data_IF_808674463124
#
_entry.id   IF_808674463124
#
_cell.length_a   1.000
_cell.length_b   1.000
_cell.length_c   1.000
_cell.angle_alpha   90.00
_cell.angle_beta   90.00
_cell.angle_gamma   90.00
#
_symmetry.space_group_name_H-M   'P 1'
#
loop_
_entity.id
_entity.type
_entity.pdbx_description
1 polymer ?
#
# COMPACT_ATOMS: atom_id res chain seq x y z
N UNK A 1 -39.07 21.06 -13.83
CA UNK A 1 -37.85 21.21 -13.09
C UNK A 1 -38.26 21.48 -11.40
N UNK A 2 -38.79 20.40 -10.32
CA UNK A 2 -39.04 20.27 -9.34
C UNK A 2 -39.88 18.92 -8.56
N UNK A 3 -39.50 18.15 -9.87
CA UNK A 3 -40.15 16.62 -9.34
C UNK A 3 -38.98 15.30 -8.89
N UNK A 4 -37.42 15.63 -9.66
CA UNK A 4 -36.80 14.52 -8.88
C UNK A 4 -36.25 14.15 -7.64
N UNK A 5 -35.55 15.30 -7.21
CA UNK A 5 -35.03 15.78 -6.17
C UNK A 5 -35.28 15.47 -4.95
N UNK A 6 -36.43 14.31 -4.58
CA UNK A 6 -37.13 14.43 -3.53
C UNK A 6 -37.33 12.52 -3.20
N UNK A 7 -36.64 12.28 -4.68
CA UNK A 7 -36.58 10.14 -4.37
C UNK A 7 -35.92 9.85 -3.32
N UNK A 8 -34.97 10.57 -2.92
CA UNK A 8 -33.78 10.25 -2.50
C UNK A 8 -33.38 9.94 -1.25
N UNK A 9 -34.18 10.59 0.04
CA UNK A 9 -34.42 9.91 0.91
C UNK A 9 -34.73 8.84 2.24
N UNK A 10 -33.55 7.60 1.84
CA UNK A 10 -34.06 6.42 2.50
C UNK A 10 -33.87 6.20 3.77
N UNK A 11 -35.14 5.77 4.25
CA UNK A 11 -35.15 5.79 6.35
C UNK A 11 -34.38 4.25 6.29
N UNK A 12 -33.39 4.79 7.59
CA UNK A 12 -33.16 3.46 8.34
C UNK A 12 -33.58 2.42 8.79
N UNK A 13 -33.40 1.10 8.40
CA UNK A 13 -34.20 -0.26 8.47
C UNK A 13 -34.62 -0.28 10.25
N UNK A 14 -35.44 -1.25 10.26
CA UNK A 14 -36.07 -2.04 11.73
C UNK A 14 -35.44 -2.54 12.77
N UNK A 15 -34.65 -2.09 13.45
CA UNK A 15 -34.25 -3.21 14.29
C UNK A 15 -35.28 -4.37 14.72
N UNK A 16 -34.17 -5.55 14.10
CA UNK A 16 -35.09 -6.86 14.63
C UNK A 16 -34.30 -7.42 16.05
N UNK A 17 -35.05 -7.84 16.71
CA UNK A 17 -34.66 -8.37 18.19
C UNK A 17 -33.93 -9.67 17.95
N UNK A 18 -33.32 -9.90 19.11
CA UNK A 18 -32.42 -10.79 19.55
C UNK A 18 -33.37 -12.32 19.82
N UNK A 19 -32.57 -13.68 19.00
CA UNK A 19 -32.85 -14.73 19.83
C UNK A 19 -31.64 -15.16 20.23
N UNK A 20 -31.53 -15.52 21.52
CA UNK A 20 -30.81 -16.53 21.95
C UNK A 20 -31.09 -17.77 22.51
N UNK A 21 -30.31 -18.36 21.74
CA UNK A 21 -30.49 -20.24 22.66
C UNK A 21 -28.96 -20.83 22.75
N UNK A 22 -28.26 -21.30 23.75
CA UNK A 22 -27.28 -21.31 24.45
C UNK A 22 -26.74 -22.68 24.16
N UNK A 23 -25.80 -22.83 25.09
CA UNK A 23 -24.66 -24.33 25.34
C UNK A 23 -23.96 -25.26 24.69
N UNK A 24 -23.30 -26.07 24.73
CA UNK A 24 -21.82 -25.72 25.72
C UNK A 24 -21.15 -27.23 25.21
N UNK A 25 -19.68 -27.62 25.48
CA UNK A 25 -19.28 -29.34 26.23
C UNK A 25 -18.92 -29.70 24.78
N UNK A 26 -18.08 -30.55 24.49
CA UNK A 26 -16.97 -31.07 25.21
C UNK A 26 -15.51 -31.35 24.44
N UNK A 27 -14.43 -31.15 25.19
CA UNK A 27 -12.66 -31.75 25.02
C UNK A 27 -13.19 -33.14 25.08
N UNK A 28 -12.25 -33.98 24.30
CA UNK A 28 -11.40 -34.97 24.75
C UNK A 28 -10.53 -35.38 23.66
N UNK A 29 -9.39 -35.52 24.22
CA UNK A 29 -8.10 -36.10 24.11
C UNK A 29 -7.99 -37.74 23.48
N UNK A 30 -7.51 -38.04 22.56
CA UNK A 30 -7.42 -39.39 22.21
C UNK A 30 -5.90 -39.70 22.67
N UNK A 31 -6.13 -40.62 23.40
CA UNK A 31 -4.67 -41.35 24.40
C UNK A 31 -4.50 -42.28 23.23
N UNK A 32 -3.66 -43.15 22.56
CA UNK A 32 -3.09 -44.46 22.07
C UNK A 32 -2.04 -45.23 22.88
N UNK A 33 -2.45 -46.32 23.48
CA UNK A 33 -2.05 -47.51 24.02
C UNK A 33 -1.16 -48.43 23.14
N UNK A 34 -0.29 -49.05 23.41
CA UNK A 34 0.05 -50.00 22.54
C UNK A 34 -0.29 -51.47 22.59
N UNK A 35 -0.26 -52.37 21.53
CA UNK A 35 -0.30 -53.95 22.02
C UNK A 35 1.05 -54.61 21.05
N UNK A 36 1.80 -55.63 22.33
CA UNK A 36 2.95 -56.20 22.08
C UNK A 36 2.97 -57.30 21.83
N UNK A 37 3.59 -57.74 20.77
CA UNK A 37 3.95 -59.02 20.23
C UNK A 37 5.64 -59.55 20.27
N UNK A 38 5.93 -60.39 21.13
CA UNK A 38 7.29 -61.18 21.25
C UNK A 38 7.25 -61.86 20.11
N UNK A 39 8.77 -62.05 19.68
CA UNK A 39 9.45 -63.52 19.66
C UNK A 39 11.30 -62.80 19.37
N UNK A 40 11.43 -64.03 20.74
CA UNK A 40 13.28 -63.64 20.56
C UNK A 40 14.06 -64.19 19.99
N UNK A 41 15.53 -63.87 20.06
CA UNK A 41 16.52 -65.27 20.18
C UNK A 41 17.68 -64.35 20.56
N UNK A 42 18.46 -64.89 21.84
CA UNK A 42 19.71 -64.97 21.93
C UNK A 42 20.89 -64.40 22.26
N UNK A 43 22.05 -64.05 22.89
CA UNK A 43 23.25 -63.33 22.87
C UNK A 43 23.90 -64.26 22.79
N UNK A 44 25.04 -64.12 22.48
CA UNK A 44 26.29 -63.79 23.68
C UNK A 44 27.47 -63.07 23.14
N UNK A 45 28.07 -62.20 23.88
CA UNK A 45 29.82 -61.63 23.83
C UNK A 45 30.26 -60.58 24.41
N UNK A 46 30.67 -60.78 25.22
CA UNK A 46 32.20 -59.19 25.80
C UNK A 46 32.81 -59.03 24.70
N UNK A 47 33.42 -58.10 25.02
CA UNK A 47 34.77 -57.48 25.21
C UNK A 47 35.17 -55.90 24.99
N UNK A 48 35.28 -55.09 26.54
CA UNK A 48 35.91 -53.87 26.67
C UNK A 48 37.24 -54.08 26.23
N UNK A 49 38.06 -53.10 25.49
CA UNK A 49 39.11 -52.42 25.83
C UNK A 49 39.47 -50.97 26.37
N UNK A 50 40.63 -50.88 27.10
CA UNK A 50 40.86 -49.93 28.43
C UNK A 50 40.78 -49.04 28.11
N UNK A 51 41.17 -48.00 29.33
CA UNK A 51 41.29 -46.38 29.31
C UNK A 51 42.24 -45.97 29.09
N UNK A 52 43.05 -45.30 28.20
CA UNK A 52 44.41 -44.93 28.08
C UNK A 52 44.17 -43.21 27.86
N UNK A 53 44.83 -42.39 28.56
CA UNK A 53 44.91 -41.17 28.90
C UNK A 53 46.35 -40.49 28.08
N UNK A 54 45.97 -39.57 27.60
CA UNK A 54 46.84 -38.20 27.37
C UNK A 54 45.87 -36.73 26.86
N UNK A 55 46.52 -36.01 27.65
CA UNK A 55 46.82 -34.85 27.48
C UNK A 55 45.84 -33.60 26.89
N UNK A 56 45.92 -32.27 27.33
CA UNK A 56 44.74 -31.29 27.39
C UNK A 56 44.79 -30.96 25.62
N UNK A 57 43.87 -30.48 25.26
CA UNK A 57 43.34 -29.49 24.47
C UNK A 57 42.91 -28.75 24.22
N UNK A 58 44.08 -28.00 23.84
CA UNK A 58 43.80 -26.23 24.28
C UNK A 58 42.25 -25.63 24.24
N UNK A 59 41.87 -24.32 24.40
CA UNK A 59 41.19 -23.76 24.91
C UNK A 59 40.37 -22.97 23.18
N UNK A 60 39.39 -23.56 22.38
CA UNK A 60 38.43 -22.60 21.48
C UNK A 60 38.62 -21.39 22.03
N UNK A 61 39.08 -20.81 20.42
CA UNK A 61 38.98 -18.91 20.55
C UNK A 61 37.32 -18.66 20.66
N UNK A 62 37.94 -18.08 21.84
CA UNK A 62 36.19 -16.94 22.26
C UNK A 62 35.33 -16.49 20.78
N UNK A 63 34.14 -16.67 20.82
CA UNK A 63 33.51 -16.34 19.45
C UNK A 63 33.12 -14.93 19.65
N UNK A 64 33.94 -14.31 18.42
CA UNK A 64 34.39 -12.95 18.00
C UNK A 64 32.82 -12.30 18.50
N UNK A 65 32.82 -11.96 19.58
CA UNK A 65 31.28 -11.05 19.46
C UNK A 65 31.65 -9.92 18.28
N UNK A 66 30.90 -10.33 17.32
CA UNK A 66 30.66 -9.05 16.07
C UNK A 66 30.01 -8.04 17.15
N UNK A 67 30.80 -7.28 17.23
CA UNK A 67 30.40 -5.38 17.64
C UNK A 67 29.54 -5.40 16.59
N UNK A 68 28.22 -4.95 16.39
CA UNK A 68 27.38 -3.97 15.55
C UNK A 68 28.37 -3.41 15.40
N UNK A 69 28.24 -3.21 13.32
CA UNK A 69 28.67 -1.81 13.53
C UNK A 69 28.60 -0.26 14.03
N UNK A 70 29.13 0.11 14.32
CA UNK A 70 28.30 2.10 14.46
C UNK A 70 27.64 1.90 13.81
N UNK A 71 26.67 2.68 14.31
CA UNK A 71 25.31 2.23 13.50
C UNK A 71 24.73 3.80 13.71
N UNK A 72 25.32 5.04 14.58
CA UNK A 72 25.09 6.38 15.13
C UNK A 72 25.22 7.19 14.40
N UNK A 73 25.63 7.09 13.08
CA UNK A 73 25.99 8.53 11.68
C UNK A 73 24.89 8.03 11.00
N UNK A 74 23.59 7.76 10.70
CA UNK A 74 22.98 7.45 9.45
C UNK A 74 21.13 7.94 9.69
N UNK A 75 20.79 8.91 8.80
CA UNK A 75 19.47 9.21 8.72
C UNK A 75 18.61 7.97 8.98
N UNK A 76 17.26 8.08 9.28
CA UNK A 76 16.19 7.16 9.40
C UNK A 76 15.72 6.23 8.51
N UNK A 77 15.91 4.88 8.47
CA UNK A 77 15.87 3.74 7.63
C UNK A 77 14.64 3.37 7.66
N UNK A 78 13.49 3.44 6.48
CA UNK A 78 12.93 3.24 5.91
C UNK A 78 12.46 1.79 5.26
N UNK A 79 11.74 0.90 5.06
CA UNK A 79 11.37 -0.16 4.66
C UNK A 79 10.10 -0.08 3.94
N UNK A 80 10.29 -0.22 2.53
CA UNK A 80 8.76 0.19 2.20
C UNK A 80 8.16 -1.38 1.31
N UNK A 81 7.61 -2.34 1.68
CA UNK A 81 6.90 -3.45 1.35
C UNK A 81 5.81 -3.51 0.50
N UNK A 82 5.76 -3.73 -0.46
CA UNK A 82 4.11 -3.57 -1.61
C UNK A 82 5.00 -4.90 -2.58
N UNK A 83 3.66 -4.94 -3.68
CA UNK A 83 3.41 -5.48 -4.43
C UNK A 83 2.42 -6.44 -5.15
N UNK A 84 2.15 -7.37 -6.33
CA UNK A 84 1.27 -8.33 -6.97
C UNK A 84 0.29 -7.58 -8.41
N UNK A 85 0.82 -5.97 -8.07
CA UNK A 85 -0.01 -5.41 -9.47
C UNK A 85 0.23 -4.16 -9.75
N UNK A 86 1.49 -3.77 -8.98
CA UNK A 86 1.90 -2.56 -9.46
C UNK A 86 1.13 -1.23 -8.50
N UNK A 87 -0.12 -1.40 -8.78
CA UNK A 87 -1.14 -0.42 -8.37
C UNK A 87 -0.72 0.11 -6.53
N UNK A 88 -0.42 -1.26 -5.57
CA UNK A 88 0.42 -0.89 -4.76
C UNK A 88 1.88 -0.27 -4.19
N UNK A 89 2.43 -0.10 -5.17
CA UNK A 89 3.76 0.47 -5.64
C UNK A 89 4.03 1.97 -5.58
N UNK A 90 2.70 2.64 -6.34
CA UNK A 90 2.91 3.55 -6.52
C UNK A 90 2.70 4.66 -5.55
N UNK A 91 1.86 4.43 -4.55
CA UNK A 91 1.50 5.17 -2.77
C UNK A 91 2.83 5.02 -2.35
N UNK A 92 3.86 4.26 -2.36
CA UNK A 92 5.07 3.72 -1.96
C UNK A 92 6.26 4.88 -2.50
N UNK A 93 6.40 4.95 -4.02
CA UNK A 93 6.87 6.14 -4.35
C UNK A 93 6.48 7.28 -3.89
N UNK A 94 5.21 7.92 -3.71
CA UNK A 94 5.08 8.84 -3.09
C UNK A 94 5.10 9.35 -1.78
N UNK A 95 5.31 7.94 -1.05
CA UNK A 95 5.62 8.03 0.65
C UNK A 95 7.55 8.03 0.81
N UNK A 96 7.97 7.70 -0.13
CA UNK A 96 9.36 7.67 -0.02
C UNK A 96 10.15 9.30 -0.54
N UNK A 97 9.74 9.81 -1.85
CA UNK A 97 9.61 10.92 -1.77
C UNK A 97 9.67 12.14 -0.94
N UNK A 98 8.20 11.74 -0.37
CA UNK A 98 7.70 12.52 1.14
C UNK A 98 8.48 12.48 2.26
N UNK A 99 8.91 11.07 2.16
CA UNK A 99 9.98 11.05 3.57
C UNK A 99 11.61 11.63 3.19
N UNK A 100 11.90 11.68 2.14
CA UNK A 100 12.99 12.48 1.87
C UNK A 100 13.05 14.22 1.42
N UNK A 101 11.86 14.41 1.13
CA UNK A 101 11.68 15.66 1.38
C UNK A 101 11.71 16.31 2.57
N UNK A 102 10.98 15.44 4.02
CA UNK A 102 11.03 15.92 5.17
C UNK A 102 12.82 16.05 5.96
N UNK A 103 13.54 14.51 5.52
CA UNK A 103 14.41 14.09 6.30
C UNK A 103 15.11 13.85 5.07
N UNK A 104 16.34 14.38 4.02
CA UNK A 104 17.27 14.23 3.18
C UNK A 104 18.11 12.83 3.42
N UNK A 105 18.93 13.41 4.86
CA UNK A 105 19.42 11.96 5.69
C UNK A 105 18.65 10.69 5.35
N UNK A 106 17.63 10.36 5.30
CA UNK A 106 16.91 9.46 5.62
C UNK A 106 16.98 8.15 4.56
N UNK A 107 17.06 7.01 4.99
CA UNK A 107 17.51 6.16 4.16
C UNK A 107 16.47 5.18 3.64
N UNK A 108 15.83 5.32 2.65
CA UNK A 108 14.69 4.12 1.79
C UNK A 108 15.07 3.27 1.13
N UNK A 109 14.56 1.63 1.38
CA UNK A 109 14.73 0.74 0.65
C UNK A 109 13.27 -0.23 0.40
N UNK A 110 12.76 -0.50 -0.93
CA UNK A 110 11.98 -1.25 -1.36
C UNK A 110 12.07 -2.64 -1.12
N UNK A 111 10.88 -3.74 -1.14
CA UNK A 111 10.68 -4.79 -1.61
C UNK A 111 9.37 -5.16 -2.20
N UNK A 112 9.34 -6.16 -3.34
CA UNK A 112 8.70 -6.37 -4.38
C UNK A 112 8.72 -7.78 -4.76
N UNK A 113 7.66 -8.04 -5.26
CA UNK A 113 7.57 -9.06 -6.13
C UNK A 113 8.28 -9.57 -7.20
N UNK A 114 8.29 -10.50 -7.63
CA UNK A 114 8.91 -10.93 -8.94
C UNK A 114 8.10 -11.14 -10.25
N UNK A 115 7.44 -10.23 -9.76
CA UNK A 115 6.15 -9.78 -11.38
C UNK A 115 6.56 -9.05 -11.71
N UNK A 116 6.47 -9.11 -13.41
CA UNK A 116 6.87 -7.95 -14.27
C UNK A 116 6.74 -6.85 -14.20
N UNK A 117 5.54 -6.24 -13.73
CA UNK A 117 4.21 -4.98 -13.53
C UNK A 117 5.20 -4.22 -12.01
N UNK A 118 5.69 -5.53 -11.00
CA UNK A 118 6.27 -4.86 -10.21
C UNK A 118 7.55 -4.38 -10.22
N UNK A 119 8.40 -4.86 -11.19
CA UNK A 119 9.98 -4.67 -11.80
C UNK A 119 9.50 -3.14 -12.36
N UNK A 120 9.08 -3.07 -13.59
CA UNK A 120 8.48 -1.71 -14.32
C UNK A 120 8.22 -1.05 -13.16
N UNK A 121 7.50 -0.91 -12.31
CA UNK A 121 7.05 0.82 -11.70
C UNK A 121 8.12 1.05 -10.74
N UNK A 122 9.36 -0.19 -10.46
CA UNK A 122 10.33 0.49 -9.47
C UNK A 122 11.48 0.89 -10.55
N UNK A 123 11.52 0.49 -11.65
CA UNK A 123 12.91 0.69 -12.30
C UNK A 123 12.89 1.97 -12.98
N UNK A 124 14.48 2.66 -12.43
CA UNK A 124 14.67 3.69 -12.16
C UNK A 124 14.26 4.60 -11.51
N UNK A 125 13.41 4.45 -10.64
CA UNK A 125 13.51 4.81 -9.21
C UNK A 125 14.71 5.34 -8.34
N UNK A 126 15.95 4.89 -8.79
CA UNK A 126 16.87 4.99 -7.67
C UNK A 126 16.51 4.41 -6.41
N UNK A 127 15.87 3.69 -5.72
CA UNK A 127 16.20 3.13 -4.66
C UNK A 127 16.14 1.50 -4.73
N UNK A 128 17.10 1.32 -3.76
CA UNK A 128 17.61 0.03 -3.18
C UNK A 128 16.38 -0.87 -3.44
N UNK A 129 16.22 -1.95 -4.16
CA UNK A 129 15.08 -2.89 -4.48
C UNK A 129 15.43 -4.10 -4.04
N UNK A 130 14.32 -4.66 -3.53
CA UNK A 130 14.42 -6.37 -3.04
C UNK A 130 13.49 -7.27 -3.69
N UNK A 131 14.10 -8.13 -4.23
CA UNK A 131 12.97 -8.86 -4.63
C UNK A 131 12.54 -10.14 -3.80
N UNK A 132 11.39 -10.63 -3.42
CA UNK A 132 11.06 -11.84 -2.95
C UNK A 132 10.38 -12.46 -3.39
N UNK A 133 10.20 -13.84 -3.29
CA UNK A 133 9.71 -15.02 -3.83
C UNK A 133 8.41 -15.11 -3.34
N UNK A 134 7.26 -14.04 -3.16
CA UNK A 134 5.91 -13.93 -2.85
C UNK A 134 5.24 -14.56 -3.87
N UNK A 135 4.11 -14.95 -3.53
CA UNK A 135 3.00 -15.91 -4.13
C UNK A 135 1.57 -15.65 -3.40
N UNK A 136 -0.03 -15.54 -4.48
CA UNK A 136 -0.64 -15.71 -3.88
C UNK A 136 -1.05 -16.51 -3.45
N UNK A 137 -1.93 -17.16 -2.54
CA UNK A 137 -2.45 -18.14 -2.31
C UNK A 137 -3.76 -18.61 -3.48
N UNK A 138 -3.61 -19.49 -3.93
CA UNK A 138 -4.49 -20.11 -5.44
C UNK A 138 -5.75 -20.51 -4.88
N UNK A 139 -6.93 -20.51 -5.01
CA UNK A 139 -8.14 -21.38 -5.01
C UNK A 139 -8.03 -23.16 -4.81
N UNK A 140 -7.00 -23.72 -5.54
CA UNK A 140 -6.95 -25.26 -5.46
C UNK A 140 -6.34 -25.15 -4.60
N UNK A 141 -6.55 -26.34 -4.12
CA UNK A 141 -5.47 -27.44 -3.17
C UNK A 141 -4.59 -27.64 -3.36
N UNK A 142 -3.79 -28.50 -4.73
CA UNK A 142 -2.92 -28.63 -5.42
C UNK A 142 -1.89 -27.40 -5.15
N UNK A 143 -2.29 -26.24 -5.31
CA UNK A 143 -1.48 -24.82 -5.87
C UNK A 143 -0.82 -24.40 -4.17
N UNK A 144 -1.08 -24.97 -2.91
CA UNK A 144 -0.73 -24.77 -1.75
C UNK A 144 0.55 -25.14 -0.78
N UNK A 145 1.13 -26.26 -1.87
CA UNK A 145 2.36 -26.84 -1.54
C UNK A 145 3.30 -25.80 -1.87
N UNK A 146 3.37 -25.59 -3.45
CA UNK A 146 3.94 -24.24 -4.13
C UNK A 146 3.90 -22.73 -3.32
N UNK A 147 3.07 -22.47 -3.04
CA UNK A 147 2.40 -21.76 -2.03
C UNK A 147 3.89 -21.43 -0.81
N UNK A 148 3.08 -22.90 -0.10
CA UNK A 148 3.81 -22.87 1.44
C UNK A 148 5.53 -22.56 0.98
N UNK A 149 6.06 -23.12 -0.30
CA UNK A 149 7.34 -23.14 -0.26
C UNK A 149 7.87 -21.62 -0.52
N UNK A 150 7.07 -20.78 -1.35
CA UNK A 150 6.86 -19.61 -1.65
C UNK A 150 7.28 -18.69 0.04
N UNK A 151 6.04 -19.38 0.69
CA UNK A 151 5.95 -18.54 1.80
C UNK A 151 7.31 -18.77 3.32
N UNK A 152 7.47 -20.03 3.17
CA UNK A 152 8.82 -20.30 4.16
C UNK A 152 10.35 -19.26 3.21
N UNK A 153 10.23 -19.42 1.90
CA UNK A 153 11.23 -18.70 0.79
C UNK A 153 11.29 -17.20 1.14
N UNK A 154 10.26 -16.48 0.58
CA UNK A 154 10.10 -15.07 1.15
C UNK A 154 10.13 -14.58 2.49
N UNK A 155 9.82 -15.47 3.45
CA UNK A 155 10.13 -15.27 4.68
C UNK A 155 11.55 -14.92 5.59
N UNK A 156 12.43 -15.86 4.68
CA UNK A 156 13.53 -16.07 4.76
C UNK A 156 14.37 -14.62 4.17
N UNK A 157 13.97 -14.33 2.70
CA UNK A 157 14.43 -13.52 2.07
C UNK A 157 14.17 -12.04 2.85
N UNK A 158 12.85 -12.21 3.50
CA UNK A 158 12.59 -10.99 3.70
C UNK A 158 13.56 -10.59 5.36
N UNK A 159 13.81 -11.77 5.70
CA UNK A 159 14.60 -11.32 7.09
C UNK A 159 15.68 -11.06 6.90
N UNK A 160 16.44 -11.83 5.80
CA UNK A 160 17.89 -11.77 5.92
C UNK A 160 18.10 -10.27 5.33
N UNK A 161 17.56 -9.79 4.16
CA UNK A 161 17.32 -7.86 3.57
C UNK A 161 17.18 -7.07 4.80
N UNK A 162 16.52 -7.33 6.28
CA UNK A 162 15.48 -6.53 7.21
C UNK A 162 16.64 -6.61 8.01
N UNK A 163 17.86 -7.75 8.10
CA UNK A 163 19.04 -7.78 8.82
C UNK A 163 20.35 -6.99 8.10
N UNK A 164 20.60 -6.92 7.32
CA UNK A 164 20.86 -6.48 6.33
C UNK A 164 20.91 -4.75 6.71
N UNK A 165 19.57 -4.17 6.27
CA UNK A 165 19.23 -2.93 6.25
C UNK A 165 18.76 -2.35 7.61
N UNK A 166 18.70 -3.41 8.47
CA UNK A 166 17.76 -3.06 9.66
C UNK A 166 17.39 -1.90 10.17
N UNK A 167 16.49 -1.76 9.36
CA UNK A 167 15.04 -1.05 9.25
C UNK A 167 14.57 -0.44 10.47
N UNK A 168 13.97 0.98 10.81
CA UNK A 168 13.58 1.64 11.84
C UNK A 168 11.77 1.13 11.96
N UNK A 169 11.78 1.47 10.32
CA UNK A 169 9.90 1.38 10.08
C UNK A 169 9.87 0.14 9.15
N UNK A 170 8.92 -0.77 8.96
CA UNK A 170 8.60 -1.01 7.73
C UNK A 170 7.20 -0.91 7.49
N UNK A 171 7.19 -0.27 6.22
CA UNK A 171 5.83 -0.12 5.99
C UNK A 171 5.16 -1.14 5.13
N UNK A 172 4.07 -1.83 5.68
CA UNK A 172 3.17 -2.35 4.16
C UNK A 172 2.08 -2.02 3.66
N UNK A 173 2.66 -1.59 1.89
CA UNK A 173 1.89 -1.04 1.17
C UNK A 173 0.64 -1.92 0.33
N UNK A 174 0.48 -3.00 1.02
CA UNK A 174 -0.66 -4.16 0.79
C UNK A 174 0.05 -5.11 -0.41
N UNK A 175 -0.96 -5.48 -1.18
CA UNK A 175 -0.86 -6.83 -2.04
C UNK A 175 -0.19 -8.10 -0.89
N UNK A 176 -0.37 -8.93 -1.58
CA UNK A 176 0.27 -10.20 -0.67
C UNK A 176 2.15 -10.31 -0.85
N UNK A 177 2.83 -9.49 -1.20
CA UNK A 177 3.93 -9.29 -1.49
C UNK A 177 4.51 -8.90 -0.17
N UNK A 178 3.85 -8.05 0.50
CA UNK A 178 4.24 -7.04 1.48
C UNK A 178 4.31 -7.74 2.99
N UNK A 179 3.80 -9.00 2.76
CA UNK A 179 3.02 -9.97 4.06
C UNK A 179 4.77 -10.04 4.71
N UNK A 180 5.51 -11.29 3.72
CA UNK A 180 6.66 -11.65 4.60
C UNK A 180 7.44 -9.77 5.34
N UNK A 181 7.62 -9.57 4.67
CA UNK A 181 8.48 -8.18 4.99
C UNK A 181 7.91 -7.64 6.65
N UNK A 182 7.02 -7.39 6.43
CA UNK A 182 5.90 -6.35 7.50
C UNK A 182 5.82 -7.56 8.89
N UNK A 183 5.45 -8.83 8.06
CA UNK A 183 5.66 -10.23 9.84
C UNK A 183 7.24 -10.12 10.27
N UNK A 184 8.07 -10.11 9.00
CA UNK A 184 9.29 -10.03 9.73
C UNK A 184 9.74 -8.87 10.26
N UNK A 185 9.63 -8.04 9.89
CA UNK A 185 9.47 -6.21 10.96
C UNK A 185 9.38 -6.61 12.34
N UNK A 186 8.05 -6.94 12.35
CA UNK A 186 7.43 -6.71 13.23
C UNK A 186 8.51 -7.91 14.61
N UNK A 187 8.89 -8.76 13.74
CA UNK A 187 9.63 -9.75 15.00
C UNK A 187 11.31 -9.05 14.89
N UNK A 188 11.43 -8.51 14.07
CA UNK A 188 12.95 -8.11 13.99
C UNK A 188 12.99 -6.63 15.62
N UNK A 189 11.88 -6.30 16.06
CA UNK A 189 11.52 -4.90 16.56
C UNK A 189 11.51 -3.52 15.55
N UNK A 190 11.71 -3.64 14.72
CA UNK A 190 11.37 -2.16 13.82
C UNK A 190 9.80 -2.01 14.07
N UNK A 191 9.68 -0.51 14.60
CA UNK A 191 8.10 0.02 14.30
C UNK A 191 7.47 -0.76 13.01
N UNK A 192 6.28 -0.91 12.33
CA UNK A 192 5.37 -1.19 11.51
C UNK A 192 3.95 -0.54 11.34
N UNK A 193 3.95 0.36 9.93
CA UNK A 193 2.80 0.59 9.73
C UNK A 193 2.40 -0.34 8.47
N UNK A 194 0.99 0.00 7.80
CA UNK A 194 0.01 -0.73 7.11
C UNK A 194 -0.50 0.62 6.02
N UNK A 195 -0.32 0.64 5.26
CA UNK A 195 -1.11 1.86 3.93
C UNK A 195 -2.44 0.93 3.35
N UNK A 196 -3.66 1.17 4.17
CA UNK A 196 -4.52 0.53 3.63
C UNK A 196 -5.59 1.65 2.44
N UNK A 197 -5.79 1.75 1.55
CA UNK A 197 -6.66 2.92 0.61
C UNK A 197 -8.08 1.61 0.52
N UNK A 198 -8.06 0.12 -0.05
CA UNK A 198 -9.45 -0.52 0.08
C UNK A 198 -10.12 0.02 1.48
N UNK A 199 -11.46 0.50 1.47
CA UNK A 199 -12.70 0.73 2.10
C UNK A 199 -12.33 -0.61 3.02
N UNK A 200 -12.43 -1.83 2.14
CA UNK A 200 -12.36 -3.35 2.89
C UNK A 200 -10.99 -3.53 2.97
N UNK A 201 -10.04 -3.96 4.60
CA UNK A 201 -9.15 -3.82 3.89
C UNK A 201 -8.78 -5.82 3.81
N UNK A 202 -7.54 -5.84 2.67
CA UNK A 202 -6.74 -7.01 1.83
C UNK A 202 -6.80 -7.99 3.05
N UNK A 203 -6.92 -9.66 2.84
CA UNK A 203 -6.58 -10.23 4.09
C UNK A 203 -4.59 -10.18 5.16
N UNK A 204 -4.32 -9.63 4.18
CA UNK A 204 -2.75 -9.47 4.50
C UNK A 204 -2.73 -8.23 5.67
N UNK A 205 -3.08 -7.12 5.24
CA UNK A 205 -3.54 -5.94 6.04
C UNK A 205 -4.36 -6.02 7.41
N UNK A 206 -5.42 -6.62 6.89
CA UNK A 206 -6.41 -6.99 7.92
C UNK A 206 -5.49 -8.19 9.21
N UNK A 207 -4.35 -8.98 9.18
CA UNK A 207 -3.93 -9.82 9.70
C UNK A 207 -2.48 -9.00 10.35
N UNK A 208 -1.86 -8.60 9.70
CA UNK A 208 -0.82 -7.80 10.02
C UNK A 208 -1.13 -6.44 10.40
N UNK A 209 -2.20 -5.53 10.44
CA UNK A 209 -2.48 -4.78 11.25
C UNK A 209 -3.03 -4.64 13.05
N UNK A 210 -3.66 -5.63 13.15
CA UNK A 210 -3.75 -6.46 14.58
C UNK A 210 -2.21 -6.31 15.60
N UNK A 211 -1.37 -6.06 14.46
CA UNK A 211 0.51 -5.77 15.28
C UNK A 211 0.92 -4.58 14.82
N UNK A 212 0.48 -4.27 13.72
CA UNK A 212 1.02 -2.67 13.43
C UNK A 212 0.50 -1.50 14.46
N UNK A 213 2.01 -0.73 14.44
CA UNK A 213 1.85 0.56 15.34
C UNK A 213 1.13 1.59 14.78
N UNK A 214 0.93 1.39 13.68
CA UNK A 214 -0.27 2.50 12.35
C UNK A 214 -0.86 1.82 11.08
N UNK A 215 -2.21 1.99 11.19
CA UNK A 215 -2.64 1.70 9.89
C UNK A 215 -3.38 3.39 9.26
N UNK A 216 -2.58 3.49 8.24
CA UNK A 216 -2.79 4.56 7.36
C UNK A 216 -4.40 3.97 6.69
N UNK A 217 -5.44 4.53 7.16
CA UNK A 217 -6.65 4.63 6.09
C UNK A 217 -7.12 5.90 5.17
N UNK A 218 -7.77 5.12 4.28
CA UNK A 218 -7.95 6.10 3.03
C UNK A 218 -9.87 6.68 3.44
N UNK A 219 -10.18 5.65 4.09
CA UNK A 219 -12.30 5.58 4.41
C UNK A 219 -12.22 5.71 5.88
N UNK A 220 -13.33 6.03 6.48
CA UNK A 220 -13.35 5.91 8.24
C UNK A 220 -13.95 5.07 8.22
N UNK A 221 -14.73 3.97 7.41
CA UNK A 221 -15.02 2.85 8.19
C UNK A 221 -14.04 1.90 8.01
N UNK A 222 -13.17 1.87 7.35
CA UNK A 222 -11.83 1.23 7.57
C UNK A 222 -11.03 1.31 8.90
N UNK A 223 -11.33 3.12 9.28
CA UNK A 223 -10.39 3.58 10.62
C UNK A 223 -11.10 2.76 11.59
N UNK A 224 -12.38 2.50 11.53
CA UNK A 224 -12.71 1.72 12.64
C UNK A 224 -13.34 0.58 13.25
N UNK A 225 -12.66 -0.33 11.83
CA UNK A 225 -12.09 -1.53 11.39
C UNK A 225 -10.52 -2.15 11.88
N UNK A 226 -9.86 -0.88 12.31
CA UNK A 226 -8.85 -0.82 13.19
C UNK A 226 -8.42 -0.57 14.63
N UNK A 227 -9.20 -0.01 15.04
CA UNK A 227 -9.96 0.86 16.47
C UNK A 227 -8.54 1.94 16.33
N UNK A 228 -8.01 1.55 17.67
CA UNK A 228 -6.83 2.93 18.04
C UNK A 228 -5.58 2.67 16.61
N UNK A 229 -5.55 1.71 16.06
CA UNK A 229 -4.47 1.81 14.97
C UNK A 229 -4.65 2.64 13.96
N UNK A 230 -5.70 2.68 13.37
CA UNK A 230 -6.24 3.80 12.51
C UNK A 230 -6.06 5.18 12.17
N UNK A 231 -5.31 5.27 11.13
CA UNK A 231 -5.23 6.69 10.90
C UNK A 231 -6.21 7.11 9.42
N UNK A 232 -7.33 8.38 9.42
CA UNK A 232 -7.75 8.37 8.21
C UNK A 232 -6.21 9.88 7.92
N UNK A 233 -5.92 9.13 6.94
CA UNK A 233 -4.67 10.01 6.28
C UNK A 233 -4.84 10.06 4.53
N UNK A 234 -5.85 9.15 3.98
CA UNK A 234 -6.18 8.98 2.82
C UNK A 234 -5.21 8.17 1.84
N UNK A 235 -4.97 8.31 0.77
CA UNK A 235 -4.06 7.62 -0.12
C UNK A 235 -2.99 8.36 -0.51
N UNK A 236 -1.35 8.17 -0.32
CA UNK A 236 -1.14 8.81 -1.08
C UNK A 236 -0.79 9.14 -2.81
N UNK A 237 -0.89 10.42 -2.93
CA UNK A 237 -1.22 10.68 -4.86
C UNK A 237 0.29 11.39 -5.10
N UNK A 238 0.30 11.00 -6.13
CA UNK A 238 1.47 11.51 -7.01
C UNK A 238 1.81 12.62 -7.16
N UNK A 239 2.80 13.19 -7.10
CA UNK A 239 2.52 14.90 -7.18
C UNK A 239 2.72 15.53 -8.09
N UNK A 240 2.58 14.63 -9.75
CA UNK A 240 2.33 14.60 -11.12
C UNK A 240 0.97 15.21 -11.26
N UNK A 241 -0.26 14.27 -10.55
CA UNK A 241 -1.02 14.57 -10.69
C UNK A 241 -1.33 15.46 -10.11
N UNK A 242 -1.22 15.92 -8.66
CA UNK A 242 -1.43 17.48 -8.36
C UNK A 242 -0.93 18.78 -8.69
N UNK A 243 0.17 18.96 -9.28
CA UNK A 243 1.12 19.71 -9.85
C UNK A 243 0.07 20.32 -12.10
N UNK A 244 -0.62 19.06 -12.55
CA UNK A 244 -0.96 19.27 -13.66
C UNK A 244 -2.39 20.53 -13.73
N UNK A 245 -1.77 21.33 -14.88
CA UNK A 245 -2.82 22.24 -14.67
C UNK A 245 -3.51 22.19 -15.61
N UNK A 246 -4.93 22.67 -16.18
CA UNK A 246 -5.80 22.91 -17.06
C UNK A 246 -4.84 22.72 -18.79
N UNK A 247 -4.91 23.69 -18.35
CA UNK A 247 -4.16 24.85 -19.90
C UNK A 247 -3.07 23.27 -20.45
N UNK A 248 -2.57 22.51 -20.00
CA UNK A 248 -1.52 21.72 -20.26
C UNK A 248 -2.34 20.84 -20.32
N UNK A 249 -3.31 20.13 -19.78
CA UNK A 249 -4.35 18.66 -19.89
C UNK A 249 -4.90 18.99 -21.40
N UNK A 250 -5.68 20.42 -21.50
CA UNK A 250 -6.10 20.17 -22.62
C UNK A 250 -5.36 20.16 -23.97
N UNK A 251 -3.99 20.93 -23.93
CA UNK A 251 -3.02 21.15 -25.10
C UNK A 251 -2.35 19.54 -25.27
N UNK A 252 -2.33 18.88 -24.17
CA UNK A 252 -1.44 17.27 -24.18
C UNK A 252 -2.77 16.95 -25.06
N UNK A 253 -4.21 16.62 -24.96
CA UNK A 253 -5.44 15.89 -25.50
C UNK A 253 -5.87 16.88 -27.32
N UNK A 254 -5.32 17.81 -27.16
CA UNK A 254 -5.76 18.54 -28.28
C UNK A 254 -7.38 18.31 -28.16
N UNK A 255 -7.78 19.17 -26.93
CA UNK A 255 -9.09 19.46 -26.75
C UNK A 255 -9.31 20.96 -26.75
N UNK A 256 -10.72 21.54 -27.06
CA UNK A 256 -11.18 22.83 -26.91
C UNK A 256 -10.92 23.66 -25.70
N UNK A 257 -10.33 24.43 -25.43
CA UNK A 257 -10.58 25.15 -24.18
C UNK A 257 -11.49 26.13 -23.55
N UNK A 258 -12.67 26.28 -25.15
CA UNK A 258 -13.91 26.49 -24.72
C UNK A 258 -14.75 25.76 -24.33
N UNK A 259 -14.66 24.39 -24.19
CA UNK A 259 -15.67 23.43 -23.71
C UNK A 259 -14.92 22.52 -22.16
N UNK A 260 -16.69 21.85 -21.86
CA UNK A 260 -16.40 21.48 -20.90
C UNK A 260 -15.64 19.75 -21.43
N UNK A 261 -15.19 19.32 -20.38
CA UNK A 261 -14.72 18.14 -20.54
C UNK A 261 -15.14 16.79 -19.61
N UNK A 262 -15.99 16.08 -20.52
CA UNK A 262 -15.93 14.23 -19.73
C UNK A 262 -15.01 13.54 -19.85
N UNK A 263 -14.18 13.51 -18.88
CA UNK A 263 -13.40 12.28 -18.93
C UNK A 263 -14.01 11.02 -18.84
N UNK A 264 -13.72 9.76 -19.33
CA UNK A 264 -13.93 8.47 -19.04
C UNK A 264 -12.81 7.73 -19.27
N UNK A 265 -12.92 6.89 -18.18
CA UNK A 265 -11.49 5.96 -17.87
C UNK A 265 -12.07 4.49 -17.45
N UNK A 266 -11.47 3.27 -17.50
CA UNK A 266 -11.66 1.86 -17.26
C UNK A 266 -10.74 1.79 -15.73
N UNK A 267 -9.68 2.58 -15.42
CA UNK A 267 -8.68 2.86 -14.67
C UNK A 267 -7.40 1.83 -15.54
N UNK A 268 -6.36 1.13 -15.33
CA UNK A 268 -5.08 0.61 -15.99
C UNK A 268 -5.42 -0.39 -17.05
N UNK A 269 -6.49 -1.05 -17.08
CA UNK A 269 -6.39 -2.07 -17.17
C UNK A 269 -7.70 -2.13 -18.83
N UNK A 270 -8.32 -0.76 -18.51
CA UNK A 270 -9.68 -0.33 -19.24
C UNK A 270 -10.65 -1.13 -18.90
N UNK A 271 -11.92 -0.95 -19.12
CA UNK A 271 -13.51 -1.05 -19.00
C UNK A 271 -14.04 -1.02 -20.10
N UNK A 272 -14.68 -2.44 -20.91
CA UNK A 272 -14.96 -2.39 -21.89
C UNK A 272 -16.61 -2.76 -21.23
N UNK A 273 -17.40 -2.76 -20.18
CA UNK A 273 -18.67 -2.65 -19.83
C UNK A 273 -18.69 -0.60 -19.90
N UNK A 274 -17.75 0.14 -19.29
CA UNK A 274 -18.42 1.19 -19.60
C UNK A 274 -17.42 2.07 -20.40
N UNK A 275 -16.82 1.72 -21.32
CA UNK A 275 -16.61 2.43 -23.05
C UNK A 275 -17.92 1.69 -23.91
N UNK A 276 -18.70 0.57 -23.71
CA UNK A 276 -20.10 0.16 -24.23
C UNK A 276 -20.89 1.38 -24.16
N UNK A 277 -21.08 1.12 -22.39
CA UNK A 277 -21.86 2.18 -21.79
C UNK A 277 -21.73 4.01 -22.17
N UNK A 278 -20.80 4.40 -22.26
CA UNK A 278 -20.60 5.89 -22.89
C UNK A 278 -20.99 5.79 -24.45
N UNK A 279 -20.79 4.80 -25.05
CA UNK A 279 -20.43 4.70 -26.82
C UNK A 279 -22.33 4.65 -26.80
N UNK A 280 -23.36 4.07 -26.03
CA UNK A 280 -24.18 4.18 -26.06
C UNK A 280 -25.11 4.95 -25.57
N UNK A 281 -24.77 5.39 -24.91
CA UNK A 281 -24.95 7.11 -23.63
C UNK A 281 -25.06 8.19 -25.52
N UNK A 282 -23.65 7.85 -25.89
CA UNK A 282 -23.38 9.04 -27.07
C UNK A 282 -24.36 8.98 -28.31
N UNK A 283 -24.58 7.79 -28.55
CA UNK A 283 -25.71 7.55 -29.64
C UNK A 283 -26.81 8.31 -29.53
N UNK A 284 -27.70 7.79 -28.36
CA UNK A 284 -29.06 7.98 -27.84
C UNK A 284 -29.10 9.57 -27.51
N UNK A 285 -28.40 10.15 -26.86
CA UNK A 285 -28.49 10.96 -26.31
C UNK A 285 -27.34 12.56 -26.97
N UNK A 286 -25.81 11.76 -26.63
CA UNK A 286 -25.04 13.05 -26.96
C UNK A 286 -24.15 13.63 -25.86
N UNK A 287 -23.56 14.37 -26.18
CA UNK A 287 -23.51 15.70 -24.78
C UNK A 287 -24.59 16.53 -24.78
N UNK A 288 -24.55 17.35 -23.74
CA UNK A 288 -25.22 18.90 -23.65
C UNK A 288 -23.88 19.68 -24.51
N UNK A 289 -24.42 20.64 -24.71
CA UNK A 289 -23.69 21.67 -25.71
C UNK A 289 -22.75 22.11 -25.01
N UNK A 290 -21.89 22.31 -25.79
CA UNK A 290 -20.10 23.15 -25.19
C UNK A 290 -19.44 21.90 -24.26
N UNK A 291 -19.76 20.97 -23.95
CA UNK A 291 -18.58 19.76 -23.55
C UNK A 291 -18.36 18.93 -24.90
N UNK A 292 -17.31 18.00 -24.31
CA UNK A 292 -16.74 17.34 -25.29
C UNK A 292 -15.82 15.83 -24.51
N UNK A 293 -15.15 15.48 -25.10
CA UNK A 293 -14.95 13.77 -24.54
C UNK A 293 -13.37 13.77 -24.45
N UNK A 294 -12.99 13.12 -23.41
CA UNK A 294 -11.71 12.27 -22.97
C UNK A 294 -11.89 11.32 -23.06
N UNK A 295 -11.69 9.77 -23.90
CA UNK A 295 -11.96 8.84 -23.52
C UNK A 295 -10.78 7.80 -23.70
N UNK A 296 -10.61 7.38 -22.30
CA UNK A 296 -9.20 6.65 -21.82
C UNK A 296 -9.41 4.81 -22.63
N UNK A 297 -9.84 4.15 -23.88
CA UNK A 297 -10.64 3.31 -23.68
C UNK A 297 -9.91 1.90 -23.10
N UNK A 298 -8.66 1.71 -22.66
CA UNK A 298 -8.04 0.74 -22.76
C UNK A 298 -6.97 0.40 -23.75
N UNK A 299 -6.15 -0.23 -24.07
CA UNK A 299 -5.73 -1.28 -24.95
C UNK A 299 -6.53 -1.98 -25.80
N UNK A 300 -6.90 -2.25 -25.53
CA UNK A 300 -7.78 -3.93 -25.74
C UNK A 300 -8.61 -3.25 -26.93
N UNK A 301 -9.61 -2.27 -26.56
CA UNK A 301 -11.04 -1.90 -27.32
C UNK A 301 -10.92 -0.51 -28.20
N UNK A 302 -9.62 -0.10 -28.27
CA UNK A 302 -8.99 1.37 -28.65
C UNK A 302 -10.14 1.33 -30.23
N UNK A 303 -9.60 0.21 -31.10
CA UNK A 303 -10.14 0.37 -32.46
C UNK A 303 -11.34 0.49 -32.19
N UNK A 304 -11.82 -0.18 -32.04
CA UNK A 304 -13.74 -0.14 -32.17
C UNK A 304 -14.42 0.91 -31.20
N UNK A 305 -13.67 1.31 -30.60
CA UNK A 305 -13.96 2.70 -29.90
C UNK A 305 -13.81 4.10 -30.35
N UNK A 306 -12.83 4.06 -30.96
CA UNK A 306 -12.45 5.46 -31.79
C UNK A 306 -13.26 5.27 -33.29
N UNK A 307 -13.84 3.53 -33.95
CA UNK A 307 -14.79 4.09 -34.57
C UNK A 307 -16.05 4.41 -34.36
N UNK A 308 -16.59 4.01 -33.56
CA UNK A 308 -18.12 4.67 -33.10
C UNK A 308 -18.07 6.32 -33.08
N UNK A 309 -16.82 6.55 -32.25
CA UNK A 309 -16.86 7.92 -32.25
C UNK A 309 -16.47 8.90 -33.18
N UNK A 310 -16.38 8.00 -34.43
CA UNK A 310 -16.18 8.91 -36.30
C UNK A 310 -17.44 8.86 -36.25
N UNK A 311 -18.29 7.84 -35.94
CA UNK A 311 -19.54 8.00 -36.35
C UNK A 311 -20.58 8.59 -35.59
N UNK A 312 -20.59 9.01 -34.61
CA UNK A 312 -21.03 9.91 -33.01
C UNK A 312 -21.61 11.54 -34.09
N UNK A 313 -19.64 11.49 -34.32
CA UNK A 313 -19.46 13.06 -34.37
C UNK A 313 -19.67 13.62 -33.16
N UNK A 314 -19.79 13.11 -32.39
CA UNK A 314 -19.42 14.59 -30.61
C UNK A 314 -18.11 14.36 -30.90
N UNK A 315 -17.46 15.82 -30.62
CA UNK A 315 -15.94 16.56 -29.98
C UNK A 315 -15.37 15.73 -29.08
N UNK A 316 -14.65 15.03 -29.52
CA UNK A 316 -13.92 13.43 -28.45
C UNK A 316 -12.44 14.02 -28.87
N UNK A 317 -11.36 13.55 -27.79
CA UNK A 317 -10.33 12.37 -28.09
C UNK A 317 -10.26 11.40 -27.40
N UNK A 318 -10.07 10.59 -28.30
CA UNK A 318 -9.71 9.21 -28.04
C UNK A 318 -8.88 8.73 -28.04
N UNK A 319 -8.43 7.46 -26.75
CA UNK A 319 -6.88 7.15 -26.39
C UNK A 319 -6.70 6.17 -26.09
N UNK A 320 -5.92 5.33 -26.18
CA UNK A 320 -5.58 3.75 -25.67
C UNK A 320 -5.50 3.84 -24.22
N UNK A 321 -5.02 5.20 -23.77
CA UNK A 321 -3.69 4.98 -22.33
C UNK A 321 -3.37 6.51 -22.19
N UNK A 322 -3.40 6.97 -20.82
CA UNK A 322 -2.72 8.28 -20.69
C UNK A 322 -1.26 8.00 -19.80
N UNK A 323 -0.62 7.94 -20.00
CA UNK A 323 1.22 8.05 -18.78
C UNK A 323 0.75 9.19 -17.81
N UNK A 324 0.68 10.22 -18.44
CA UNK A 324 0.35 11.45 -17.50
C UNK A 324 -0.83 11.64 -17.09
N UNK A 325 -1.49 10.78 -16.11
CA UNK A 325 -2.93 10.87 -15.57
C UNK A 325 -3.30 12.05 -15.17
N UNK A 326 -2.10 13.04 -14.26
CA UNK A 326 -2.54 14.37 -13.79
C UNK A 326 -3.10 14.92 -14.94
N UNK A 327 -2.64 14.84 -16.31
CA UNK A 327 -3.25 15.69 -17.47
C UNK A 327 -4.74 15.58 -17.81
N UNK A 328 -4.54 14.44 -17.95
CA UNK A 328 -6.45 13.65 -17.96
C UNK A 328 -7.18 14.41 -17.31
N UNK A 329 -6.91 14.47 -15.35
CA UNK A 329 -8.12 15.16 -14.60
C UNK A 329 -8.04 16.30 -14.59
N UNK A 330 -6.48 16.77 -14.82
CA UNK A 330 -6.55 18.52 -14.91
C UNK A 330 -7.31 19.20 -15.95
N UNK A 331 -7.55 18.64 -17.27
CA UNK A 331 -8.62 18.42 -18.25
C UNK A 331 -10.29 18.71 -17.97
N UNK A 332 -10.34 17.62 -17.16
CA UNK A 332 -11.69 17.07 -17.39
C UNK A 332 -12.77 18.15 -16.28
N UNK A 333 -14.02 18.21 -16.50
CA UNK A 333 -14.68 18.67 -15.01
C UNK A 333 -15.65 18.01 -14.91
N UNK A 334 -15.89 16.30 -15.26
CA UNK A 334 -16.73 15.58 -14.56
C UNK A 334 -16.33 13.84 -15.47
N UNK A 335 -16.29 13.30 -14.41
CA UNK A 335 -15.51 11.76 -14.61
C UNK A 335 -16.27 10.86 -14.86
N UNK A 336 -16.27 9.57 -15.63
CA UNK A 336 -16.93 8.54 -15.69
C UNK A 336 -15.50 7.04 -15.20
N UNK A 337 -15.97 6.75 -14.14
CA UNK A 337 -14.76 5.59 -14.21
C UNK A 337 -15.19 4.70 -13.14
N UNK A 338 -13.92 3.56 -13.46
CA UNK A 338 -14.17 2.73 -12.22
C UNK A 338 -13.54 3.14 -10.68
N UNK A 339 -14.72 2.85 -9.66
CA UNK A 339 -14.67 3.39 -8.55
C UNK A 339 -12.91 2.50 -7.22
N UNK A 340 -11.93 2.56 -8.17
CA UNK A 340 -10.63 1.85 -7.47
C UNK A 340 -10.37 2.77 -6.79
N UNK A 341 -9.86 2.66 -5.41
CA UNK A 341 -8.76 2.86 -4.15
C UNK A 341 -7.79 4.52 -4.26
N UNK A 342 -6.90 4.06 -5.46
CA UNK A 342 -6.24 5.19 -6.01
C UNK A 342 -7.20 5.98 -6.91
N UNK A 343 -7.54 5.41 -7.74
CA UNK A 343 -8.57 6.65 -8.23
C UNK A 343 -9.34 7.58 -8.18
N UNK A 344 -10.25 6.71 -6.80
CA UNK A 344 -10.70 7.60 -5.97
C UNK A 344 -10.35 8.54 -5.06
N UNK A 345 -8.71 8.44 -5.00
CA UNK A 345 -8.13 9.31 -3.67
C UNK A 345 -7.61 10.28 -4.78
N UNK A 346 -7.22 10.29 -6.12
CA UNK A 346 -6.96 11.16 -7.15
C UNK A 346 -8.16 11.72 -7.09
N UNK A 347 -9.47 11.54 -7.75
CA UNK A 347 -10.13 12.46 -8.10
C UNK A 347 -10.68 13.13 -6.93
N UNK A 348 -10.45 12.86 -5.78
CA UNK A 348 -11.06 13.86 -4.07
C UNK A 348 -9.95 14.65 -4.46
N UNK A 349 -8.65 14.68 -4.79
CA UNK A 349 -7.62 15.04 -3.78
C UNK A 349 -7.37 16.44 -5.26
N UNK A 350 -7.90 16.06 -6.66
CA UNK A 350 -8.23 17.39 -7.89
C UNK A 350 -9.65 17.52 -7.27
N UNK A 351 -10.34 17.58 -6.76
CA UNK A 351 -11.37 18.10 -6.77
C UNK A 351 -12.46 17.93 -7.98
N UNK A 352 -12.50 16.50 -8.41
CA UNK A 352 -13.17 15.82 -9.50
C UNK A 352 -14.22 15.27 -9.07
N UNK A 353 -15.56 15.98 -9.56
CA UNK A 353 -16.97 14.97 -9.13
C UNK A 353 -16.91 13.78 -10.59
N UNK A 354 -17.56 12.40 -9.94
CA UNK A 354 -17.32 12.11 -10.73
C UNK A 354 -18.80 10.86 -10.91
N UNK A 355 -19.30 10.04 -11.68
CA UNK A 355 -20.11 8.76 -12.21
C UNK A 355 -19.35 7.46 -11.48
N UNK A 356 -19.18 7.16 -11.19
CA UNK A 356 -18.45 5.81 -10.93
C UNK A 356 -19.34 4.40 -11.07
N UNK A 357 -18.95 3.89 -12.23
CA UNK A 357 -19.48 2.17 -12.19
C UNK A 357 -18.57 1.20 -11.84
N UNK A 358 -18.36 0.93 -10.62
CA UNK A 358 -17.77 -0.25 -9.90
C UNK A 358 -17.61 -1.66 -10.88
N UNK A 359 -16.08 -2.18 -10.30
CA UNK A 359 -16.27 -3.64 -10.82
C UNK A 359 -17.21 -4.58 -10.55
N UNK A 360 -17.60 -5.38 -11.35
CA UNK A 360 -18.83 -6.01 -10.98
C UNK A 360 -18.48 -7.28 -10.58
N UNK A 361 -16.94 -8.08 -10.86
CA UNK A 361 -17.15 -9.60 -10.36
C UNK A 361 -16.16 -9.51 -9.46
N UNK A 362 -15.77 -9.00 -8.42
CA UNK A 362 -15.41 -8.81 -7.03
C UNK A 362 -16.58 -9.29 -5.92
N UNK A 363 -16.61 -10.78 -5.32
CA UNK A 363 -17.27 -10.93 -4.57
C UNK A 363 -17.55 -10.14 -3.40
N UNK A 364 -16.78 -9.37 -2.89
CA UNK A 364 -17.11 -8.62 -1.77
C UNK A 364 -17.90 -7.32 -1.99
N UNK A 365 -17.73 -6.63 -3.36
CA UNK A 365 -18.32 -5.90 -4.02
C UNK A 365 -17.20 -4.49 -3.26
N UNK A 366 -15.82 -4.52 -3.17
CA UNK A 366 -15.17 -3.62 -2.48
C UNK A 366 -15.53 -2.00 -3.08
N UNK A 367 -15.49 -2.09 -4.53
CA UNK A 367 -15.81 -0.80 -5.56
C UNK A 367 -16.93 0.12 -5.32
N UNK A 368 -17.67 -1.10 -4.61
CA UNK A 368 -19.15 -0.61 -4.89
C UNK A 368 -19.17 0.13 -3.51
N UNK A 369 -18.94 -0.54 -2.35
CA UNK A 369 -18.92 0.42 -1.22
C UNK A 369 -17.88 1.66 -1.02
N UNK A 370 -16.66 1.59 -1.97
CA UNK A 370 -15.94 2.39 -1.82
C UNK A 370 -16.71 4.15 -2.52
N UNK A 371 -17.31 3.51 -3.45
CA UNK A 371 -18.17 4.23 -4.76
C UNK A 371 -19.13 5.48 -3.81
N UNK A 372 -20.41 4.07 -2.69
CA UNK A 372 -20.99 4.57 -1.72
C UNK A 372 -20.65 5.21 -0.74
N UNK A 373 -19.78 5.20 -0.25
CA UNK A 373 -18.93 6.14 0.66
C UNK A 373 -18.50 7.91 0.19
N UNK A 374 -18.04 7.57 -0.68
CA UNK A 374 -18.01 8.79 -1.63
C UNK A 374 -19.39 9.93 -1.96
N UNK A 375 -19.96 8.53 -2.55
CA UNK A 375 -21.36 9.57 -2.47
C UNK A 375 -22.18 9.89 -1.73
N UNK A 376 -22.10 9.21 -0.34
CA UNK A 376 -22.41 9.73 1.32
C UNK A 376 -21.80 10.71 1.26
N UNK A 377 -20.72 11.27 1.27
CA UNK A 377 -20.32 12.74 0.97
C UNK A 377 -20.32 13.78 -0.08
N UNK A 378 -21.14 13.29 -1.24
CA UNK A 378 -21.89 14.34 -2.54
C UNK A 378 -20.90 14.39 -3.35
N UNK A 379 -19.47 13.86 -2.85
CA UNK A 379 -18.66 13.94 -4.05
C UNK A 379 -19.00 13.13 -5.58
N UNK A 380 -19.77 12.10 -5.20
CA UNK A 380 -19.43 11.20 -6.61
C UNK A 380 -21.32 10.66 -6.67
N UNK A 381 -21.26 9.87 -7.77
CA UNK A 381 -22.86 8.78 -7.95
C UNK A 381 -22.13 7.75 -7.91
N UNK A 382 -22.63 6.73 -7.33
CA UNK A 382 -22.38 4.92 -7.84
C UNK A 382 -23.42 4.54 -8.85
N UNK A 383 -23.05 3.91 -10.01
CA UNK A 383 -23.86 3.40 -10.64
C UNK A 383 -23.24 2.01 -10.65
N UNK A 384 -24.05 1.23 -10.39
CA UNK A 384 -23.94 -0.44 -10.38
C UNK A 384 -23.20 -0.66 -11.65
N UNK A 385 -22.61 -1.42 -12.06
CA UNK A 385 -21.70 -2.00 -13.04
C UNK A 385 -22.89 -3.12 -13.75
N UNK A 386 -23.58 -3.21 -14.45
CA UNK A 386 -24.16 -4.62 -15.16
C UNK A 386 -23.82 -5.02 -16.34
N UNK A 387 -22.85 -5.87 -16.70
CA UNK A 387 -22.06 -6.19 -18.01
C UNK A 387 -23.34 -6.45 -19.29
N UNK A 388 -22.87 -5.36 -19.88
CA UNK A 388 -24.10 -6.02 -21.05
C UNK A 388 -25.11 -5.73 -20.71
N UNK A 389 -25.88 -4.28 -19.86
CA UNK A 389 -27.32 -4.24 -19.33
C UNK A 389 -27.87 -2.77 -20.10
N UNK A 390 -28.52 -3.12 -21.00
CA UNK A 390 -28.81 -2.17 -21.59
C UNK A 390 -29.55 -1.19 -20.79
N UNK A 391 -30.36 -1.16 -20.13
CA UNK A 391 -30.69 -0.25 -18.51
C UNK A 391 -29.57 0.51 -17.76
N UNK A 392 -28.41 0.06 -17.33
CA UNK A 392 -27.43 0.35 -16.87
C UNK A 392 -26.77 1.49 -17.31
N UNK A 393 -26.95 1.13 -18.90
CA UNK A 393 -26.32 2.02 -20.03
C UNK A 393 -26.92 3.71 -19.83
N UNK A 394 -28.15 3.45 -20.41
CA UNK A 394 -29.43 4.27 -20.25
C UNK A 394 -29.45 5.20 -18.75
N UNK A 395 -29.07 4.53 -17.45
CA UNK A 395 -29.15 5.09 -16.43
C UNK A 395 -27.56 5.76 -16.09
N UNK A 396 -26.70 5.66 -16.68
CA UNK A 396 -25.37 6.41 -17.06
C UNK A 396 -25.58 6.92 -17.97
N UNK A 397 -26.07 7.33 -18.97
CA UNK A 397 -26.23 8.09 -19.84
C UNK A 397 -27.25 9.67 -19.19
N UNK A 398 -28.62 9.43 -18.26
CA UNK A 398 -29.10 10.12 -17.54
C UNK A 398 -28.72 10.57 -16.27
N UNK A 399 -27.42 10.00 -15.62
CA UNK A 399 -26.60 10.75 -14.30
C UNK A 399 -25.65 11.31 -15.16
N UNK A 400 -25.24 11.01 -15.69
CA UNK A 400 -23.74 11.74 -16.69
C UNK A 400 -24.15 13.61 -17.03
N UNK A 401 -25.55 13.25 -18.13
CA UNK A 401 -26.25 14.21 -18.41
C UNK A 401 -26.37 15.06 -17.69
N UNK A 402 -27.67 14.34 -16.48
CA UNK A 402 -28.06 15.53 -15.70
C UNK A 402 -26.94 16.50 -14.82
N UNK A 403 -26.08 15.58 -14.15
CA UNK A 403 -24.86 16.74 -13.65
C UNK A 403 -23.70 17.16 -15.06
N UNK A 404 -24.10 16.65 -15.83
CA UNK A 404 -23.39 17.90 -16.28
C UNK A 404 -23.89 18.91 -17.52
N UNK A 405 -25.60 19.22 -17.63
CA UNK A 405 -26.60 20.16 -17.54
C UNK A 405 -26.88 21.02 -16.54
N UNK A 406 -26.63 20.61 -15.13
CA UNK A 406 -26.38 21.49 -13.92
C UNK A 406 -25.37 22.18 -13.25
N UNK A 407 -24.96 22.82 -13.93
CA UNK A 407 -23.42 23.44 -13.59
C UNK A 407 -23.82 24.16 -11.96
N UNK A 408 -24.81 23.82 -11.62
CA UNK A 408 -25.04 24.07 -10.03
C UNK A 408 -24.35 22.93 -9.08
N UNK A 409 -24.96 21.85 -9.70
CA UNK A 409 -24.62 20.07 -8.83
C UNK A 409 -23.17 19.73 -9.41
N UNK A 410 -22.69 20.45 -10.72
CA UNK A 410 -21.35 19.96 -10.60
C UNK A 410 -20.77 20.90 -9.58
N UNK A 411 -20.83 21.97 -9.91
CA UNK A 411 -19.91 23.25 -8.68
C UNK A 411 -19.80 22.58 -7.27
N UNK A 412 -20.94 21.66 -6.64
CA UNK A 412 -21.30 21.24 -5.75
C UNK A 412 -20.72 19.68 -5.34
N UNK A 413 -21.02 19.02 -6.62
CA UNK A 413 -19.88 17.75 -6.31
C UNK A 413 -18.31 17.82 -6.13
N UNK A 414 -18.06 19.11 -6.92
CA UNK A 414 -16.64 19.28 -7.09
C UNK A 414 -16.02 19.78 -5.67
N UNK A 415 -16.78 20.81 -5.03
CA UNK A 415 -16.38 21.02 -3.90
C UNK A 415 -16.29 19.84 -2.80
N UNK A 416 -17.55 19.38 -2.85
CA UNK A 416 -17.65 18.09 -1.98
C UNK A 416 -16.70 17.01 -2.18
N UNK A 417 -15.91 16.85 -3.42
CA UNK A 417 -14.79 16.23 -3.69
C UNK A 417 -13.51 17.06 -3.08
N UNK A 418 -13.28 18.28 -3.06
CA UNK A 418 -12.22 19.33 -2.48
C UNK A 418 -12.33 19.11 -1.43
N UNK A 419 -13.03 18.89 -0.59
CA UNK A 419 -13.76 18.92 1.46
C UNK A 419 -13.13 17.60 1.41
N UNK A 420 -13.49 16.16 0.85
CA UNK A 420 -13.05 14.96 1.23
C UNK A 420 -11.74 14.90 0.50
N UNK A 421 -11.26 15.45 -0.21
CA UNK A 421 -9.88 14.98 -1.17
C UNK A 421 -8.79 15.53 0.14
N UNK A 422 -7.59 14.59 0.53
CA UNK A 422 -6.58 14.41 1.00
C UNK A 422 -5.38 14.60 0.27
N UNK A 423 -4.78 15.80 -0.43
CA UNK A 423 -3.81 15.95 -1.03
C UNK A 423 -2.50 15.72 -0.48
N UNK A 424 -2.78 15.69 0.70
CA UNK A 424 -1.57 16.12 1.65
C UNK A 424 -1.08 14.35 2.54
N UNK A 425 -1.74 13.95 1.76
CA UNK A 425 -1.78 12.12 2.09
C UNK A 425 -0.77 11.79 2.52
N UNK A 426 0.72 11.87 1.63
CA UNK A 426 1.72 11.47 1.69
C UNK A 426 3.15 12.48 2.20
N UNK A 427 2.85 12.96 2.77
CA UNK A 427 3.34 14.00 3.79
C UNK A 427 3.05 13.73 5.24
N UNK A 428 1.62 13.76 5.54
CA UNK A 428 0.97 13.23 6.66
C UNK A 428 1.22 11.80 7.04
N UNK A 429 1.67 10.79 5.65
CA UNK A 429 2.33 9.63 6.15
C UNK A 429 3.68 9.57 6.74
N UNK A 430 4.77 10.08 5.71
CA UNK A 430 5.87 10.38 5.99
C UNK A 430 5.91 10.54 7.72
N UNK A 431 5.20 11.97 7.68
CA UNK A 431 5.52 12.03 9.20
C UNK A 431 5.62 11.14 10.60
N UNK A 432 4.32 10.40 10.05
CA UNK A 432 4.08 9.80 10.80
C UNK A 432 4.88 8.31 10.71
N UNK A 433 5.62 8.04 10.01
CA UNK A 433 6.50 6.94 9.72
C UNK A 433 7.70 7.87 10.61
N UNK A 434 8.32 8.66 10.42
CA UNK A 434 9.55 9.43 10.81
C UNK A 434 9.08 9.13 12.42
N UNK A 435 8.28 10.00 12.94
CA UNK A 435 8.05 9.82 14.45
C UNK A 435 7.87 8.66 14.93
N UNK A 436 7.44 6.72 14.16
CA UNK A 436 7.79 5.47 14.43
C UNK A 436 9.01 5.09 14.26
N UNK A 437 9.48 6.01 13.76
CA UNK A 437 11.59 5.68 13.42
C UNK A 437 11.89 6.29 15.01
N UNK A 438 11.51 7.10 14.95
CA UNK A 438 12.44 7.94 16.69
C UNK A 438 11.87 7.06 18.14
N UNK A 439 10.87 6.75 18.07
CA UNK A 439 10.27 5.88 19.42
C UNK A 439 11.67 4.57 19.14
N UNK A 440 11.63 3.84 17.61
CA UNK A 440 12.89 2.59 17.90
C UNK A 440 14.16 3.26 17.83
N UNK A 441 14.64 4.28 17.54
CA UNK A 441 16.43 4.99 17.61
C UNK A 441 16.16 5.10 19.22
N UNK A 442 15.10 6.18 19.53
CA UNK A 442 15.39 5.99 21.27
C UNK A 442 15.37 4.60 21.77
N UNK A 443 14.55 3.68 21.96
CA UNK A 443 14.63 2.61 22.36
C UNK A 443 16.29 1.90 22.12
N UNK A 444 16.42 2.10 20.97
CA UNK A 444 17.71 1.51 20.86
C UNK A 444 19.05 1.94 21.81
N UNK A 445 18.93 3.73 21.82
CA UNK A 445 19.82 4.28 22.43
C UNK A 445 20.17 4.14 23.79
N UNK A 446 18.52 3.77 24.49
CA UNK A 446 17.93 3.57 25.54
C UNK A 446 18.56 1.89 25.84
N UNK A 447 19.10 1.05 25.45
CA UNK A 447 19.78 -0.07 25.59
C UNK A 447 21.10 -0.40 25.32
N UNK A 448 21.70 0.62 24.73
CA UNK A 448 22.85 0.74 24.79
C UNK A 448 23.53 0.93 26.26
N UNK A 449 24.16 -0.17 26.81
CA UNK A 449 24.88 0.15 27.76
C UNK A 449 25.87 1.60 28.34
N UNK A 450 25.84 2.23 29.06
CA UNK A 450 26.35 3.50 29.65
C UNK A 450 27.28 3.92 29.28
N UNK A 451 27.96 4.89 28.24
CA UNK A 451 29.55 4.45 27.81
C UNK A 451 30.33 4.82 28.76
N UNK A 452 31.11 4.32 29.07
CA UNK A 452 32.61 4.27 29.99
C UNK A 452 33.04 5.84 29.37
N UNK A 453 32.90 6.80 29.80
CA UNK A 453 33.64 7.87 29.81
C UNK A 453 34.88 7.35 29.14
N UNK A 454 35.96 8.12 28.20
CA UNK A 454 37.16 7.76 28.44
C UNK A 454 37.69 8.33 29.20
N UNK A 455 38.73 7.15 29.96
CA UNK A 455 39.55 7.41 31.11
C UNK A 455 40.23 8.62 31.01
N UNK A 456 40.39 10.03 31.34
CA UNK A 456 41.06 11.17 31.42
C UNK A 456 42.32 10.66 31.86
N UNK A 457 43.15 11.52 30.98
CA UNK A 457 44.84 11.30 31.12
C UNK A 457 45.52 10.72 32.49
N UNK A 458 45.71 9.90 32.64
CA UNK A 458 46.30 8.90 33.96
C UNK A 458 47.44 9.62 34.01
N UNK A 459 47.28 11.38 35.05
CA UNK A 459 48.26 12.01 36.20
C UNK A 459 48.38 11.50 36.87
N UNK A 460 49.57 10.17 37.22
CA UNK A 460 50.34 9.88 38.52
C UNK A 460 51.52 8.97 38.36
N UNK A 461 52.94 9.49 37.88
CA UNK A 461 53.87 8.96 37.65
C UNK A 461 54.30 9.93 39.01
N UNK A 462 55.30 9.09 39.96
CA UNK A 462 55.81 9.84 40.79
C UNK A 462 57.30 9.57 40.72
N UNK A 463 57.72 10.73 40.07
CA UNK A 463 59.48 11.20 39.60
C UNK A 463 59.62 11.33 41.06
N UNK A 464 60.86 10.08 41.41
CA UNK A 464 61.64 10.48 42.56
C UNK A 464 62.53 9.59 41.88
N UNK A 465 63.70 10.16 41.66
CA UNK A 465 65.13 9.70 42.01
C UNK A 465 66.05 11.27 41.82
N UNK A 466 66.38 11.35 42.86
CA UNK A 466 67.95 12.48 42.91
C UNK A 466 68.92 12.02 42.39
N UNK A 467 69.41 12.77 41.73
CA UNK A 467 70.82 12.60 41.39
C UNK A 467 71.77 13.52 41.80
N UNK A 468 72.25 14.14 43.28
CA UNK A 468 73.33 14.86 43.80
C UNK A 468 74.79 14.42 43.19
N UNK A 469 75.40 14.99 42.29
CA UNK A 469 76.78 15.04 41.86
C UNK A 469 77.41 16.31 41.77
N UNK A 470 78.30 17.03 42.72
CA UNK A 470 78.68 17.81 42.81
C UNK A 470 80.14 18.12 41.24
N UNK A 471 80.30 19.86 41.47
CA UNK A 471 81.47 19.98 40.79
C UNK A 471 80.81 20.55 39.44
N UNK A 472 81.01 21.86 39.16
CA UNK A 472 82.38 23.22 39.01
C UNK A 472 82.55 23.90 37.45
N UNK A 473 82.44 24.63 37.21
CA UNK A 473 83.23 25.81 36.57
C UNK A 473 82.43 25.89 34.95
N UNK A 474 82.56 27.24 35.01
CA UNK A 474 83.23 28.31 33.90
C UNK A 474 82.12 27.67 32.55
N UNK A 475 82.04 28.99 31.90
CA UNK A 475 81.62 30.00 31.67
C UNK A 475 80.22 31.02 31.51
#
# INVERSE_FOLDING_TARGET
MLSLAKAWNVRPPPEARQRRIPLCICLRALKFEPRAQARGRVRPGRTTPPLEQTAPRSPHPAARRRNPPMLLETGRRIFLAGGGTGGHLYPGLAIAEAVLAQEPEAAVAFSCTRRPIDRKVLAGSGYPVTEISARPLGKRPWTWPAFLASFIRSGGEARRRLREFCPDVVVGLGGFGSYAPVRAGQRHGAATAILNPDIIPGRANRRLGRRADRVFCQFQETVEAFGDRGRLTGCPVRPSVLAATRQEGLAAFGLDPARRTLLVTGASLGARSVNRAVVAMLRDRGLPEGWQVLHLTGHGEHGEVAAAYREIKTPAAVRPYAERMGLAYAAADLVVARAGASTIAELLAVGLPAVYMPYPYHRDQHQMRQARAVQALGAAIALEDRPDDAETWRRLAEMAWAVASDAAWLARMAEAARAAGRPRAAQEIARQVLELADGVVERRHAALPPQIAPAGPNVDTPTHVAYTRTGDEKA
#
